data_IF_030735162606
#
_entry.id   IF_030735162606
#
_cell.length_a   1.000
_cell.length_b   1.000
_cell.length_c   1.000
_cell.angle_alpha   90.00
_cell.angle_beta   90.00
_cell.angle_gamma   90.00
#
_symmetry.space_group_name_H-M   'P 1'
#
loop_
_entity.id
_entity.type
_entity.pdbx_description
1 polymer ?
#
# COMPACT_ATOMS: atom_id res chain seq x y z
N UNK A 1 30.48 4.80 -10.87
CA UNK A 1 28.39 4.71 -10.17
C UNK A 1 28.59 5.68 -9.60
N UNK A 2 27.23 6.63 -10.22
CA UNK A 2 26.41 7.72 -9.21
C UNK A 2 26.06 7.42 -7.79
N UNK A 3 26.23 7.85 -6.88
CA UNK A 3 25.56 7.58 -5.98
C UNK A 3 25.03 8.36 -5.14
N UNK A 4 23.64 8.78 -5.53
CA UNK A 4 22.55 9.69 -5.04
C UNK A 4 22.07 9.66 -3.83
N UNK A 5 22.64 10.68 -2.62
CA UNK A 5 22.37 10.91 -1.07
C UNK A 5 21.01 11.23 -1.07
N UNK A 6 19.60 10.37 -0.34
CA UNK A 6 18.47 11.38 0.17
C UNK A 6 18.51 12.58 1.30
N UNK A 7 18.44 13.84 0.69
CA UNK A 7 18.96 15.02 0.73
C UNK A 7 19.84 15.95 -0.24
N UNK A 8 20.31 15.63 -1.57
CA UNK A 8 20.31 16.32 -2.25
C UNK A 8 19.60 17.33 -3.09
N UNK A 9 19.19 18.61 -3.12
CA UNK A 9 18.04 19.49 -3.06
C UNK A 9 18.90 19.86 -4.73
N UNK A 10 19.64 20.00 -5.17
CA UNK A 10 20.25 20.57 -6.35
C UNK A 10 20.52 19.47 -7.30
N UNK A 11 20.14 20.04 -9.04
CA UNK A 11 20.92 18.86 -9.95
C UNK A 11 20.10 17.40 -10.11
N UNK A 12 18.84 17.73 -9.83
CA UNK A 12 18.34 16.39 -9.42
C UNK A 12 16.92 16.52 -10.78
N UNK A 13 17.01 15.95 -11.79
CA UNK A 13 15.55 15.93 -12.66
C UNK A 13 14.30 15.44 -12.02
N UNK A 14 13.23 15.56 -12.62
CA UNK A 14 11.74 15.37 -12.12
C UNK A 14 12.03 14.16 -12.00
N UNK A 15 11.93 13.31 -12.98
CA UNK A 15 11.94 11.42 -12.72
C UNK A 15 13.07 10.87 -11.46
N UNK A 16 13.94 11.61 -11.24
CA UNK A 16 14.49 10.90 -10.34
C UNK A 16 14.31 11.90 -8.57
N UNK A 17 13.53 12.94 -8.55
CA UNK A 17 12.61 13.37 -7.49
C UNK A 17 11.28 12.40 -7.21
N UNK A 18 11.00 12.22 -8.30
CA UNK A 18 9.95 10.95 -8.04
C UNK A 18 10.08 9.47 -8.07
N UNK A 19 11.41 9.26 -8.58
CA UNK A 19 11.95 7.81 -7.68
C UNK A 19 12.23 8.28 -5.66
N UNK A 20 12.65 9.38 -5.39
CA UNK A 20 13.12 9.22 -4.25
C UNK A 20 12.07 9.67 -3.45
N UNK A 21 10.93 10.22 -4.49
CA UNK A 21 9.11 10.14 -3.36
C UNK A 21 8.74 9.06 -2.95
N UNK A 22 8.74 8.04 -4.23
CA UNK A 22 8.26 6.45 -4.30
C UNK A 22 9.08 6.22 -3.46
N UNK A 23 10.56 5.99 -2.47
CA UNK A 23 11.55 5.42 -2.15
C UNK A 23 10.94 5.58 -0.49
N UNK A 24 10.90 7.38 -0.67
CA UNK A 24 10.74 7.54 0.81
C UNK A 24 9.15 6.83 1.46
N UNK A 25 8.30 6.71 0.84
CA UNK A 25 7.40 6.02 1.11
C UNK A 25 7.18 4.62 1.74
N UNK A 26 8.42 4.13 1.53
CA UNK A 26 8.79 2.77 2.06
C UNK A 26 8.91 2.39 3.61
N UNK A 27 9.93 3.74 4.26
CA UNK A 27 9.93 3.87 5.74
C UNK A 27 8.72 3.78 6.69
N UNK A 28 7.53 4.40 5.74
CA UNK A 28 6.53 5.07 6.75
C UNK A 28 6.13 3.14 6.66
N UNK A 29 5.65 2.84 5.47
CA UNK A 29 4.85 1.66 5.44
C UNK A 29 5.75 0.25 6.26
N UNK A 30 7.08 -0.22 6.71
CA UNK A 30 7.99 -0.63 6.93
C UNK A 30 7.50 -0.31 8.66
N UNK A 31 7.25 1.32 9.08
CA UNK A 31 7.10 1.60 10.55
C UNK A 31 5.42 0.79 10.80
N UNK A 32 4.64 1.09 10.03
CA UNK A 32 3.31 0.23 10.51
C UNK A 32 3.36 -1.12 10.43
N UNK A 33 4.34 -1.85 9.40
CA UNK A 33 4.28 -3.38 9.54
C UNK A 33 4.92 -3.59 10.86
N UNK A 34 6.15 -2.43 11.73
CA UNK A 34 6.30 -3.11 12.45
C UNK A 34 5.44 -2.55 14.04
N UNK A 35 4.80 -1.92 13.54
CA UNK A 35 3.67 -1.37 15.26
C UNK A 35 2.34 -2.21 14.65
N UNK A 36 1.65 -2.18 13.36
CA UNK A 36 0.65 -2.69 13.61
C UNK A 36 0.51 -4.05 12.33
N UNK A 37 1.56 -4.39 11.97
CA UNK A 37 1.22 -5.55 10.90
C UNK A 37 2.21 -6.80 11.32
N UNK A 38 1.90 -6.66 12.72
CA UNK A 38 2.69 -7.98 13.68
C UNK A 38 3.92 -8.37 13.39
N UNK A 39 4.58 -7.50 12.76
CA UNK A 39 5.88 -7.74 12.68
C UNK A 39 7.05 -7.84 13.71
N UNK A 40 6.55 -6.84 14.53
CA UNK A 40 7.51 -6.70 15.83
C UNK A 40 6.89 -7.75 16.94
N UNK A 41 5.98 -8.94 16.53
CA UNK A 41 5.26 -10.09 17.37
C UNK A 41 5.63 -11.36 16.67
N UNK A 42 6.92 -11.69 16.69
CA UNK A 42 7.02 -13.40 16.14
C UNK A 42 6.62 -14.57 17.24
N UNK A 43 5.94 -15.30 17.06
CA UNK A 43 5.11 -16.30 17.51
C UNK A 43 5.97 -17.67 17.32
N UNK A 44 7.13 -17.66 15.88
CA UNK A 44 7.89 -18.83 15.39
C UNK A 44 9.05 -18.98 16.30
N UNK A 45 9.60 -19.94 16.32
CA UNK A 45 10.89 -20.30 16.96
C UNK A 45 12.10 -20.23 15.88
N UNK A 46 13.12 -19.52 16.27
CA UNK A 46 14.39 -19.19 15.63
C UNK A 46 14.36 -18.50 14.47
N UNK A 47 15.95 -18.24 13.81
CA UNK A 47 15.65 -17.52 12.63
C UNK A 47 14.90 -17.67 11.73
N UNK A 48 14.99 -19.12 11.08
CA UNK A 48 13.89 -19.60 10.15
C UNK A 48 12.64 -18.73 10.41
N UNK A 49 11.67 -19.00 11.54
CA UNK A 49 10.47 -18.18 11.90
C UNK A 49 10.80 -16.65 12.06
N UNK A 50 11.72 -16.04 12.22
CA UNK A 50 11.58 -14.79 11.69
C UNK A 50 11.89 -14.30 10.55
N UNK A 51 12.37 -15.20 9.61
CA UNK A 51 12.32 -14.90 8.27
C UNK A 51 11.52 -15.11 7.65
N UNK A 52 10.52 -16.18 7.76
CA UNK A 52 9.33 -16.41 7.62
C UNK A 52 8.01 -15.52 8.24
N UNK A 53 7.92 -14.85 9.25
CA UNK A 53 7.35 -13.87 9.83
C UNK A 53 7.33 -12.68 8.93
N UNK A 54 8.33 -12.15 8.87
CA UNK A 54 8.70 -11.19 8.40
C UNK A 54 8.16 -11.03 6.76
N UNK A 55 8.85 -12.46 6.00
CA UNK A 55 7.60 -12.57 4.40
C UNK A 55 6.34 -12.46 4.92
N UNK A 56 5.75 -13.22 5.44
CA UNK A 56 4.13 -13.44 5.50
C UNK A 56 3.53 -12.27 6.17
N UNK A 57 4.70 -11.32 6.93
CA UNK A 57 3.68 -9.98 7.27
C UNK A 57 3.96 -9.13 5.90
N UNK A 58 4.66 -9.20 5.31
CA UNK A 58 5.18 -8.45 3.66
C UNK A 58 4.13 -8.55 3.02
N UNK A 59 3.80 -9.79 2.40
CA UNK A 59 2.56 -10.55 2.16
C UNK A 59 1.20 -10.07 2.40
N UNK A 60 0.75 -10.38 3.80
CA UNK A 60 -0.32 -9.87 4.48
C UNK A 60 -0.61 -8.55 4.56
N UNK A 61 0.37 -7.34 4.08
CA UNK A 61 0.35 -6.15 4.08
C UNK A 61 -0.30 -5.81 2.27
N UNK A 62 0.44 -6.61 1.60
CA UNK A 62 0.40 -6.16 0.27
C UNK A 62 -1.35 -7.05 -0.38
N UNK A 63 -1.43 -7.78 0.40
CA UNK A 63 -3.00 -8.36 -0.12
C UNK A 63 -3.93 -7.93 0.43
N UNK A 64 -3.74 -7.13 1.69
CA UNK A 64 -4.94 -5.91 2.30
C UNK A 64 -4.76 -5.15 1.59
N UNK A 65 -3.69 -4.43 0.93
CA UNK A 65 -3.82 -2.84 -0.05
C UNK A 65 -4.45 -3.67 -1.38
N UNK A 66 -4.24 -4.65 -2.34
CA UNK A 66 -4.90 -5.10 -3.04
C UNK A 66 -6.71 -4.71 -2.74
N UNK A 67 -6.67 -5.77 -1.86
CA UNK A 67 -8.32 -5.95 -1.60
C UNK A 67 -9.00 -4.37 -1.26
N UNK A 68 -7.82 -3.71 -0.57
CA UNK A 68 -8.61 -1.92 -0.52
C UNK A 68 -8.82 -1.40 -1.59
N UNK A 69 -8.27 -2.11 -2.51
CA UNK A 69 -8.08 -1.07 -4.02
C UNK A 69 -9.45 -1.79 -5.27
N UNK A 70 -9.46 -3.30 -4.74
CA UNK A 70 -10.85 -3.95 -5.56
C UNK A 70 -12.04 -3.31 -4.70
N UNK A 71 -12.23 -3.08 -3.47
CA UNK A 71 -13.13 -2.73 -2.73
C UNK A 71 -13.54 -1.05 -3.01
N UNK A 72 -13.02 -0.06 -3.40
CA UNK A 72 -12.85 0.99 -3.74
C UNK A 72 -13.52 0.77 -5.13
N UNK A 73 -12.68 0.16 -6.12
CA UNK A 73 -13.29 -0.10 -7.40
C UNK A 73 -14.55 -0.69 -7.84
N UNK A 74 -15.02 -1.57 -6.66
CA UNK A 74 -16.34 -2.35 -6.79
C UNK A 74 -17.31 -1.42 -6.22
N UNK A 75 -17.00 -0.54 -5.83
CA UNK A 75 -18.00 0.93 -4.72
C UNK A 75 -18.08 1.59 -5.68
N UNK A 76 -17.30 1.93 -6.89
CA UNK A 76 -17.50 2.85 -8.19
C UNK A 76 -18.21 2.20 -9.15
N UNK A 77 -18.14 1.06 -9.20
CA UNK A 77 -18.52 0.36 -9.96
C UNK A 77 -20.32 0.73 -9.84
N UNK A 78 -20.29 0.17 -8.64
CA UNK A 78 -21.68 0.00 -8.15
C UNK A 78 -22.32 1.85 -7.77
N UNK A 79 -21.22 2.88 -7.50
CA UNK A 79 -22.28 4.01 -7.43
C UNK A 79 -22.29 4.31 -9.11
N UNK A 80 -21.95 4.24 -10.29
CA UNK A 80 -22.20 4.34 -11.44
C UNK A 80 -23.18 3.72 -12.04
N UNK A 81 -23.57 2.29 -11.16
CA UNK A 81 -24.73 1.38 -11.84
C UNK A 81 -26.13 1.77 -11.26
N UNK A 82 -26.11 2.66 -9.17
CA UNK A 82 -27.17 3.02 -9.11
C UNK A 82 -27.30 4.07 -9.96
N UNK A 83 -26.79 5.52 -10.44
CA UNK A 83 -26.62 6.52 -10.60
C UNK A 83 -26.85 6.15 -12.10
N UNK A 84 -27.37 4.81 -12.89
CA UNK A 84 -27.84 4.96 -13.70
C UNK A 84 -29.15 4.39 -14.26
N UNK A 85 -29.86 3.63 -12.78
CA UNK A 85 -31.57 3.49 -12.59
C UNK A 85 -32.52 4.89 -12.47
N UNK A 86 -32.94 4.68 -13.74
CA UNK A 86 -33.92 5.54 -13.21
C UNK A 86 -35.03 5.41 -12.31
N UNK A 87 -35.46 6.58 -11.60
CA UNK A 87 -36.30 6.49 -10.42
C UNK A 87 -37.63 6.25 -10.97
N UNK A 88 -38.32 4.10 -10.65
CA UNK A 88 -39.68 3.92 -11.15
C UNK A 88 -40.54 4.09 -10.24
N UNK A 89 -40.43 5.60 -9.72
CA UNK A 89 -41.20 6.69 -8.81
C UNK A 89 -42.36 7.55 -9.66
N UNK A 90 -41.92 7.37 -10.61
CA UNK A 90 -42.88 8.80 -11.44
C UNK A 90 -43.86 8.26 -12.10
N UNK A 91 -44.56 7.19 -11.80
CA UNK A 91 -46.13 6.48 -11.70
C UNK A 91 -46.99 5.95 -10.91
N UNK A 92 -46.95 7.45 -10.34
CA UNK A 92 -48.41 6.94 -9.24
C UNK A 92 -48.79 8.29 -9.60
#
# INVERSE_FOLDING_TARGET
MKIYHPGLRRGITRTLKAMFKRRSAIEPAIGHMKAEGKLGRNWLKGSIGDALNAVLCGAGYNLRTILRKLRLFYALILAVVMSKRPTLTAFV
#
